data_IF_138609830218
#
_entry.id   IF_138609830218
#
_cell.length_a   1.000
_cell.length_b   1.000
_cell.length_c   1.000
_cell.angle_alpha   90.00
_cell.angle_beta   90.00
_cell.angle_gamma   90.00
#
_symmetry.space_group_name_H-M   'P 1'
#
loop_
_entity.id
_entity.type
_entity.pdbx_description
1 polymer ?
#
# COMPACT_ATOMS: atom_id res chain seq x y z
N UNK A 1 19.82 -20.74 35.44
CA UNK A 1 20.05 -20.75 33.54
C UNK A 1 19.16 -19.21 33.03
N UNK A 2 19.67 -18.17 32.94
CA UNK A 2 18.94 -17.32 32.73
C UNK A 2 19.36 -17.19 31.18
N UNK A 3 18.54 -17.33 30.69
CA UNK A 3 18.73 -17.22 28.91
C UNK A 3 18.80 -15.28 28.51
N UNK A 4 19.90 -15.44 28.13
CA UNK A 4 20.30 -13.98 27.67
C UNK A 4 19.21 -13.57 26.66
N UNK A 5 18.37 -12.34 26.61
CA UNK A 5 17.23 -11.95 25.70
C UNK A 5 18.49 -11.12 24.65
N UNK A 6 19.33 -11.75 23.47
CA UNK A 6 19.42 -11.04 22.54
C UNK A 6 18.85 -10.40 22.05
N UNK A 7 18.69 -9.38 22.46
CA UNK A 7 18.41 -7.40 21.84
C UNK A 7 18.95 -7.58 20.39
N UNK A 8 18.04 -8.54 19.36
CA UNK A 8 17.99 -8.20 17.93
C UNK A 8 17.68 -7.08 17.35
N UNK A 9 19.06 -6.00 17.22
CA UNK A 9 19.25 -4.51 17.27
C UNK A 9 19.24 -4.72 15.58
N UNK A 10 17.96 -4.20 15.16
CA UNK A 10 17.98 -4.23 13.70
C UNK A 10 18.92 -2.56 13.25
N UNK A 11 20.14 -3.36 12.40
CA UNK A 11 21.37 -2.52 12.05
C UNK A 11 20.29 -1.24 10.87
N UNK A 12 20.26 0.21 11.67
CA UNK A 12 19.78 0.78 10.99
C UNK A 12 20.00 1.53 9.65
N UNK A 13 19.91 1.26 8.61
CA UNK A 13 20.55 1.12 7.19
C UNK A 13 20.13 2.24 6.51
N UNK A 14 18.86 2.95 6.65
CA UNK A 14 18.38 4.51 5.72
C UNK A 14 18.77 5.79 6.59
N UNK A 15 19.71 5.90 5.76
CA UNK A 15 20.45 7.33 5.99
C UNK A 15 19.18 8.28 5.36
N UNK A 16 19.32 10.09 5.27
CA UNK A 16 18.21 10.53 5.04
C UNK A 16 18.18 11.02 3.75
N UNK A 17 19.18 10.65 2.23
CA UNK A 17 18.72 11.10 1.20
C UNK A 17 18.14 9.08 0.78
N UNK A 18 18.33 7.98 1.74
CA UNK A 18 17.63 6.78 0.92
C UNK A 18 16.29 6.94 1.35
N UNK A 19 15.47 7.27 3.08
CA UNK A 19 14.30 7.98 3.23
C UNK A 19 13.63 8.31 2.51
N UNK A 20 14.52 9.88 2.25
CA UNK A 20 13.60 10.83 0.70
C UNK A 20 13.36 10.25 -0.44
N UNK A 21 14.27 9.36 -0.95
CA UNK A 21 14.06 8.80 -1.96
C UNK A 21 13.06 8.04 -2.05
N UNK A 22 13.20 6.97 -0.92
CA UNK A 22 12.01 5.78 -1.01
C UNK A 22 10.82 6.52 -0.43
N UNK A 23 10.53 7.68 0.58
CA UNK A 23 9.31 8.17 0.47
C UNK A 23 8.62 8.97 -0.75
N UNK A 24 9.55 9.47 -1.55
CA UNK A 24 9.11 9.33 -2.79
C UNK A 24 8.83 8.94 -3.96
N UNK A 25 9.97 7.68 -3.58
CA UNK A 25 9.38 6.47 -4.57
C UNK A 25 7.68 5.84 -4.26
N UNK A 26 7.63 6.06 -2.90
CA UNK A 26 6.26 5.13 -2.37
C UNK A 26 4.82 5.75 -2.68
N UNK A 27 5.17 7.53 -2.94
CA UNK A 27 4.03 8.54 -2.43
C UNK A 27 3.83 8.86 -4.36
N UNK A 28 4.70 8.50 -5.27
CA UNK A 28 4.29 8.89 -6.89
C UNK A 28 3.55 7.59 -7.46
N UNK A 29 2.46 7.38 -7.50
CA UNK A 29 1.81 6.20 -8.05
C UNK A 29 0.69 6.70 -9.10
N UNK A 30 0.07 5.56 -9.62
CA UNK A 30 -0.81 5.81 -10.92
C UNK A 30 -1.89 7.15 -11.14
N UNK A 31 -2.22 7.50 -9.65
CA UNK A 31 -3.04 8.63 -9.34
C UNK A 31 -2.82 9.66 -9.78
N UNK A 32 -1.51 10.40 -10.30
CA UNK A 32 -1.00 11.68 -11.15
C UNK A 32 -2.21 11.38 -12.72
N UNK A 33 -2.24 10.84 -13.21
CA UNK A 33 -2.91 10.66 -14.03
C UNK A 33 -4.38 10.55 -14.37
N UNK A 34 -5.26 10.01 -12.74
CA UNK A 34 -6.80 9.92 -12.64
C UNK A 34 -7.53 11.08 -12.36
N UNK A 35 -6.16 12.37 -11.40
CA UNK A 35 -6.77 13.16 -10.82
C UNK A 35 -5.86 14.41 -11.08
N UNK A 36 -6.46 15.71 -11.35
CA UNK A 36 -5.42 16.85 -11.12
C UNK A 36 -6.16 17.63 -9.89
N UNK A 37 -5.63 17.75 -9.12
CA UNK A 37 -6.30 18.68 -7.50
C UNK A 37 -4.72 19.29 -6.82
N UNK A 38 -4.93 20.68 -7.12
CA UNK A 38 -3.86 21.45 -6.69
C UNK A 38 -4.48 21.37 -5.13
N UNK A 39 -5.70 21.77 -4.73
CA UNK A 39 -6.49 21.92 -3.61
C UNK A 39 -5.89 20.83 -2.51
N UNK A 40 -5.80 19.23 -2.66
CA UNK A 40 -5.63 18.01 -2.43
C UNK A 40 -4.16 17.91 -1.69
N UNK A 41 -3.20 19.31 -2.35
CA UNK A 41 -2.03 19.23 -2.04
C UNK A 41 -1.60 20.00 -0.83
N UNK A 42 -2.20 20.58 -0.02
CA UNK A 42 -2.33 21.36 1.46
C UNK A 42 -2.45 20.68 2.07
N UNK A 43 -3.96 19.89 1.63
CA UNK A 43 -4.29 18.91 2.98
C UNK A 43 -3.48 17.71 3.14
N UNK A 44 -2.54 17.28 1.77
CA UNK A 44 -1.87 16.33 2.14
C UNK A 44 -0.68 16.37 2.91
N UNK A 45 -0.18 17.64 2.92
CA UNK A 45 1.50 18.21 3.55
C UNK A 45 0.43 18.06 4.89
N UNK A 46 -0.17 18.80 5.24
CA UNK A 46 -0.78 18.70 6.78
C UNK A 46 -1.26 17.68 7.29
N UNK A 47 -1.63 16.45 6.63
CA UNK A 47 -1.94 15.20 7.23
C UNK A 47 -0.57 14.78 6.95
N UNK A 48 0.69 14.81 5.80
CA UNK A 48 1.75 13.99 6.56
C UNK A 48 2.44 14.56 7.85
N UNK A 49 2.40 15.61 7.81
CA UNK A 49 2.81 16.31 9.26
C UNK A 49 2.36 15.76 10.50
N UNK A 50 0.96 15.86 10.65
CA UNK A 50 0.47 15.17 11.35
C UNK A 50 0.66 13.81 11.76
N UNK A 51 0.41 12.94 10.87
CA UNK A 51 1.36 11.52 10.62
C UNK A 51 2.59 11.70 11.03
N UNK A 52 3.79 12.55 10.94
CA UNK A 52 5.30 12.58 11.15
C UNK A 52 4.99 12.48 12.73
N UNK A 53 4.28 13.41 13.70
CA UNK A 53 4.30 13.95 14.83
C UNK A 53 3.76 12.61 16.00
N UNK A 54 2.87 11.66 15.25
CA UNK A 54 2.02 10.84 15.47
C UNK A 54 2.83 9.45 15.28
N UNK A 55 3.72 9.13 14.87
CA UNK A 55 4.84 8.60 14.59
C UNK A 55 6.09 8.22 15.18
N UNK A 56 6.37 9.87 15.60
CA UNK A 56 7.52 10.18 16.14
C UNK A 56 7.22 9.85 18.05
N UNK A 57 5.98 10.34 18.19
CA UNK A 57 4.89 10.14 19.82
C UNK A 57 4.90 8.83 20.33
N UNK A 58 4.66 8.02 19.13
CA UNK A 58 4.33 6.37 19.29
C UNK A 58 5.22 5.62 18.54
N UNK A 59 6.55 5.62 18.76
CA UNK A 59 7.17 4.68 18.23
C UNK A 59 7.09 3.03 18.46
N UNK A 60 5.93 2.55 18.15
CA UNK A 60 5.54 1.06 18.47
C UNK A 60 5.47 0.59 16.90
N UNK A 61 5.98 -0.72 16.70
CA UNK A 61 5.09 -1.37 15.39
C UNK A 61 3.74 -1.68 15.18
N UNK A 62 3.32 -1.30 14.34
CA UNK A 62 1.89 -1.32 13.59
C UNK A 62 1.18 -0.67 12.92
N UNK A 63 1.62 1.04 12.90
CA UNK A 63 1.15 2.06 12.24
C UNK A 63 -0.14 2.45 12.18
N UNK A 64 -0.96 2.31 11.27
CA UNK A 64 -1.91 3.25 11.43
C UNK A 64 -2.95 2.52 13.18
N UNK A 65 -2.91 0.79 12.66
CA UNK A 65 -3.89 0.16 13.67
C UNK A 65 -3.45 0.46 15.21
N UNK A 66 -1.84 0.70 15.42
CA UNK A 66 -1.45 1.17 17.32
C UNK A 66 -2.05 2.32 17.18
N UNK A 67 -2.25 3.86 16.28
CA UNK A 67 -2.42 4.98 16.57
C UNK A 67 -3.96 4.75 17.28
N UNK A 68 -4.95 3.97 16.13
CA UNK A 68 -6.06 3.72 16.77
C UNK A 68 -6.70 3.23 17.99
N UNK A 69 -5.50 1.84 18.49
CA UNK A 69 -5.87 1.16 19.42
C UNK A 69 -5.17 2.00 20.50
N UNK A 70 -4.19 3.03 20.73
CA UNK A 70 -3.93 3.65 22.14
C UNK A 70 -5.02 5.01 22.32
N UNK A 71 -5.92 5.25 20.86
CA UNK A 71 -6.74 6.81 21.09
C UNK A 71 -8.18 5.75 20.96
N UNK A 72 -8.77 4.97 21.17
CA UNK A 72 -10.17 4.48 20.68
C UNK A 72 -10.17 3.27 21.14
N UNK A 73 -9.23 2.52 21.86
CA UNK A 73 -9.49 1.17 22.38
C UNK A 73 -9.48 0.24 21.04
N UNK A 74 -9.15 -1.31 22.16
CA UNK A 74 -9.39 -2.24 21.25
C UNK A 74 -9.82 -2.92 19.70
N UNK A 75 -11.50 -2.22 20.82
CA UNK A 75 -12.67 -2.80 19.86
C UNK A 75 -12.99 -1.95 18.49
N UNK A 76 -12.47 -0.65 18.91
CA UNK A 76 -12.79 0.12 17.42
C UNK A 76 -10.99 0.21 16.54
N UNK A 77 -10.26 -0.77 16.92
CA UNK A 77 -8.67 -0.69 16.34
C UNK A 77 -9.44 -1.77 15.36
N UNK A 78 -10.16 -2.93 16.40
CA UNK A 78 -10.36 -3.97 15.58
C UNK A 78 -10.66 -3.94 14.05
N UNK A 79 -12.43 -3.44 14.57
CA UNK A 79 -13.12 -2.91 13.45
C UNK A 79 -12.73 -2.06 12.29
N UNK A 80 -11.54 -1.49 12.57
CA UNK A 80 -10.77 -0.46 11.57
C UNK A 80 -10.26 -1.71 11.17
N UNK A 81 -8.97 -2.31 11.57
CA UNK A 81 -8.56 -3.00 10.86
C UNK A 81 -8.99 -4.35 9.86
N UNK A 82 -9.94 -4.75 10.61
CA UNK A 82 -10.54 -5.83 9.78
C UNK A 82 -11.34 -5.28 8.47
N UNK A 83 -12.13 -4.22 8.85
CA UNK A 83 -12.61 -3.32 7.56
C UNK A 83 -11.29 -3.28 6.32
N UNK A 84 -10.26 -2.35 7.09
CA UNK A 84 -8.64 -2.37 6.06
C UNK A 84 -8.48 -3.36 5.21
N UNK A 85 -8.50 -4.39 6.25
CA UNK A 85 -7.67 -5.50 5.50
C UNK A 85 -8.88 -6.50 4.66
N UNK A 86 -10.20 -6.20 4.73
CA UNK A 86 -11.25 -7.12 3.71
C UNK A 86 -11.96 -5.74 3.18
N UNK A 87 -11.63 -4.23 3.15
CA UNK A 87 -12.70 -3.79 1.83
C UNK A 87 -11.27 -2.70 1.07
N UNK A 88 -10.73 -1.84 2.25
CA UNK A 88 -9.57 -0.92 1.92
C UNK A 88 -8.38 -1.88 0.95
N UNK A 89 -8.17 -2.84 1.25
CA UNK A 89 -6.89 -3.56 0.48
C UNK A 89 -7.07 -4.14 -0.63
N UNK A 90 -8.39 -5.06 -1.02
CA UNK A 90 -8.67 -5.42 -2.23
C UNK A 90 -9.35 -4.58 -3.34
N UNK A 91 -10.43 -3.28 -2.42
CA UNK A 91 -10.45 -1.90 -3.32
C UNK A 91 -9.21 -1.15 -3.88
N UNK A 92 -8.45 -0.92 -3.43
CA UNK A 92 -7.42 -0.46 -3.80
C UNK A 92 -6.41 -1.01 -4.90
N UNK A 93 -6.21 -2.32 -4.37
CA UNK A 93 -5.73 -3.27 -5.72
C UNK A 93 -6.42 -3.45 -7.00
N UNK A 94 -7.72 -3.62 -6.70
CA UNK A 94 -8.68 -3.49 -7.64
C UNK A 94 -8.88 -2.00 -8.78
N UNK A 95 -8.63 -0.83 -8.05
CA UNK A 95 -8.79 0.29 -8.96
C UNK A 95 -7.45 0.51 -9.23
N UNK A 96 -6.17 0.15 -8.92
CA UNK A 96 -5.13 0.50 -9.82
C UNK A 96 -5.09 -0.75 -11.19
N UNK A 97 -5.45 -2.10 -10.85
CA UNK A 97 -5.60 -2.73 -11.82
C UNK A 97 -6.88 -2.94 -13.13
N UNK A 98 -7.79 -1.88 -12.31
CA UNK A 98 -9.33 -1.46 -13.59
C UNK A 98 -8.31 -0.35 -14.40
N UNK A 99 -7.59 0.84 -13.53
CA UNK A 99 -6.71 1.89 -14.27
C UNK A 99 -6.03 1.12 -15.10
N UNK A 100 -5.10 0.45 -14.81
CA UNK A 100 -3.84 -0.44 -15.69
C UNK A 100 -4.72 -0.68 -16.77
N UNK A 101 -6.04 -1.20 -16.47
CA UNK A 101 -6.48 -1.92 -18.13
C UNK A 101 -7.03 -0.64 -18.67
N UNK A 102 -8.06 0.27 -18.01
CA UNK A 102 -8.50 1.02 -19.19
C UNK A 102 -7.42 1.59 -19.81
N UNK A 103 -6.24 2.23 -19.28
CA UNK A 103 -5.14 2.90 -20.61
C UNK A 103 -4.38 1.28 -21.31
N UNK A 104 -4.03 0.02 -21.37
CA UNK A 104 -4.02 -1.05 -22.38
C UNK A 104 -5.03 -1.37 -23.03
N UNK A 105 -6.14 -1.38 -22.83
CA UNK A 105 -7.21 -1.21 -23.70
C UNK A 105 -7.51 -0.19 -24.20
N UNK A 106 -6.92 1.20 -24.30
CA UNK A 106 -7.65 1.95 -25.01
C UNK A 106 -6.70 2.21 -26.09
N UNK A 107 -5.36 1.36 -26.10
CA UNK A 107 -4.36 1.25 -27.19
C UNK A 107 -4.57 0.31 -28.43
N UNK A 108 -5.76 -0.39 -28.46
CA UNK A 108 -6.74 -0.97 -29.05
C UNK A 108 -7.52 -0.76 -29.63
N UNK A 109 -8.39 0.00 -28.86
CA UNK A 109 -9.66 0.73 -29.16
C UNK A 109 -9.51 2.22 -29.87
N UNK A 110 -9.08 2.80 -30.75
CA UNK A 110 -9.24 4.08 -31.06
C UNK A 110 -10.98 4.73 -31.76
N UNK A 111 -11.03 5.21 -30.98
CA UNK A 111 -12.64 5.46 -31.55
C UNK A 111 -13.64 4.66 -31.65
N UNK A 112 -13.86 3.92 -30.69
CA UNK A 112 -14.91 3.09 -30.31
C UNK A 112 -15.55 3.15 -28.88
N UNK A 113 -16.66 2.80 -28.39
CA UNK A 113 -16.88 2.97 -27.10
C UNK A 113 -16.15 1.79 -26.47
N UNK A 114 -15.13 1.72 -25.23
CA UNK A 114 -14.91 0.97 -24.68
C UNK A 114 -15.66 -0.44 -23.70
N UNK A 115 -15.68 -1.71 -24.09
CA UNK A 115 -16.37 -2.51 -23.76
C UNK A 115 -16.05 -3.09 -22.49
N UNK A 116 -17.34 -2.49 -21.03
CA UNK A 116 -16.58 -2.91 -19.83
C UNK A 116 -16.55 -4.17 -19.43
N UNK A 117 -16.59 -5.34 -20.30
CA UNK A 117 -16.55 -6.55 -20.09
C UNK A 117 -15.07 -6.82 -20.32
N UNK A 118 -14.49 -6.16 -21.81
CA UNK A 118 -12.77 -6.73 -21.83
C UNK A 118 -12.20 -5.71 -20.84
N UNK A 119 -12.70 -4.37 -20.22
CA UNK A 119 -11.52 -4.02 -19.24
C UNK A 119 -11.56 -4.92 -18.20
N UNK A 120 -12.73 -4.87 -17.76
CA UNK A 120 -13.18 -6.56 -16.51
C UNK A 120 -12.48 -8.00 -16.80
N UNK A 121 -12.25 -8.25 -17.73
CA UNK A 121 -11.36 -9.20 -17.79
C UNK A 121 -9.95 -9.01 -18.02
N UNK A 122 -9.55 -7.99 -18.47
CA UNK A 122 -7.76 -7.51 -18.55
C UNK A 122 -7.84 -7.31 -16.78
N UNK A 123 -8.19 -6.42 -16.22
CA UNK A 123 -8.26 -6.13 -14.78
C UNK A 123 -7.80 -7.18 -13.95
N UNK A 124 -8.97 -8.68 -13.77
CA UNK A 124 -8.78 -9.52 -13.23
C UNK A 124 -7.66 -10.58 -14.26
N UNK A 125 -7.20 -10.26 -15.30
CA UNK A 125 -6.43 -11.59 -15.28
C UNK A 125 -4.87 -10.80 -14.95
N UNK A 126 -4.51 -9.30 -14.78
CA UNK A 126 -3.82 -8.52 -14.14
C UNK A 126 -3.58 -8.55 -13.03
N UNK A 127 -4.53 -8.65 -12.06
CA UNK A 127 -4.62 -9.09 -10.77
C UNK A 127 -4.29 -10.79 -10.27
N UNK A 128 -4.61 -11.68 -11.11
CA UNK A 128 -4.46 -12.81 -11.13
C UNK A 128 -2.86 -13.45 -11.48
N UNK A 129 -2.28 -12.38 -12.38
CA UNK A 129 -0.96 -13.05 -12.70
C UNK A 129 -0.03 -12.27 -11.58
N UNK A 130 -0.91 -10.99 -10.84
CA UNK A 130 -0.15 -10.14 -9.74
C UNK A 130 -0.21 -11.37 -8.67
N UNK A 131 -0.92 -11.92 -8.21
CA UNK A 131 -1.28 -12.90 -7.24
C UNK A 131 -0.42 -14.05 -7.25
N UNK A 132 -0.41 -14.84 -8.70
CA UNK A 132 0.48 -15.66 -8.75
C UNK A 132 2.10 -15.67 -8.74
N UNK A 133 2.34 -14.20 -9.36
CA UNK A 133 4.26 -13.95 -9.35
C UNK A 133 4.54 -13.77 -7.68
N UNK A 134 3.40 -13.60 -6.57
CA UNK A 134 3.82 -12.71 -5.65
C UNK A 134 3.56 -14.43 -4.63
N UNK A 135 2.61 -15.12 -5.31
CA UNK A 135 2.81 -17.14 -4.70
C UNK A 135 4.17 -17.26 -4.54
N UNK A 136 4.70 -17.01 -6.29
CA UNK A 136 5.43 -17.96 -6.51
C UNK A 136 7.06 -17.47 -6.07
N UNK A 137 7.01 -16.20 -5.66
CA UNK A 137 8.16 -15.02 -5.08
C UNK A 137 8.26 -15.33 -3.57
N UNK A 138 7.21 -16.37 -2.83
CA UNK A 138 7.14 -16.06 -1.59
C UNK A 138 7.47 -17.73 -1.12
N UNK A 139 6.72 -18.71 -2.39
CA UNK A 139 7.71 -20.21 -2.61
C UNK A 139 8.84 -20.40 -2.40
N UNK A 140 9.86 -19.52 -3.46
CA UNK A 140 11.00 -19.52 -3.50
C UNK A 140 11.56 -18.85 -2.24
N UNK A 141 11.09 -18.14 -1.74
CA UNK A 141 12.00 -17.20 -0.22
C UNK A 141 11.62 -18.24 0.64
N UNK A 142 10.21 -19.23 1.08
CA UNK A 142 10.63 -20.13 1.67
C UNK A 142 11.16 -21.71 2.09
N UNK A 143 11.56 -21.93 0.00
CA UNK A 143 12.14 -22.86 -0.01
C UNK A 143 14.11 -22.68 -0.29
N UNK A 144 13.69 -21.07 -0.26
CA UNK A 144 15.54 -20.65 0.23
C UNK A 144 15.79 -20.58 1.78
N UNK A 145 14.97 -20.19 2.55
CA UNK A 145 15.05 -20.39 3.91
C UNK A 145 15.10 -21.36 5.13
N UNK A 146 14.36 -22.27 4.36
CA UNK A 146 14.35 -23.61 5.07
C UNK A 146 15.66 -24.50 4.77
#
# INVERSE_FOLDING_TARGET
MEGDKQKLSLRREVGLIEAVSFIAGTMIGSGIFTSPKHILFHVAMLGGLCFAELGMTIPESGGEYVYMLHSCGEVFAFMFIFSFIKIIRPASATAIALSFADYAVALFYDGCPLPQLAVKSVATGAILLAAIANLFLGLILSYRLG
#
